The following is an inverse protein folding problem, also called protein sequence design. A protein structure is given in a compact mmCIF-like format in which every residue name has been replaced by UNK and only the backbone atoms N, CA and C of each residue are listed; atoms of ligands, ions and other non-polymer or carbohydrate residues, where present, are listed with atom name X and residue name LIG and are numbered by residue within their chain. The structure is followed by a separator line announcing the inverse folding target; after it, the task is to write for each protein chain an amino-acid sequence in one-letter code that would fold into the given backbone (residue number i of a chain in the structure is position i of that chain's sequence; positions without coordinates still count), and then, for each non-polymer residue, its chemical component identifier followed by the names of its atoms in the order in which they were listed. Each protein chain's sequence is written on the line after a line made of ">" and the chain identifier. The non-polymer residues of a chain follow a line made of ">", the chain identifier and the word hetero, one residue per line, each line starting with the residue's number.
data_IF_973467195870
#
_entry.id   IF_973467195870
#
_cell.length_a   1.000
_cell.length_b   1.000
_cell.length_c   1.000
_cell.angle_alpha   90.00
_cell.angle_beta   90.00
_cell.angle_gamma   90.00
#
_symmetry.space_group_name_H-M   'P 1'
#
loop_
_entity.id
_entity.type
_entity.pdbx_description
1 polymer ?
#
# COMPACT_ATOMS: atom_id res chain seq x y z
N UNK A 1 8.01 21.22 64.69
CA UNK A 1 7.12 21.77 63.57
C UNK A 1 7.51 22.91 62.58
N UNK A 2 8.55 22.29 60.90
CA UNK A 2 8.40 23.11 60.24
C UNK A 2 7.48 23.04 58.86
N UNK A 3 7.43 24.25 58.56
CA UNK A 3 6.24 24.07 57.63
C UNK A 3 6.57 23.26 56.04
N UNK A 4 5.96 22.75 55.33
CA UNK A 4 5.58 22.26 54.36
C UNK A 4 5.49 23.23 53.14
N UNK A 5 7.02 23.59 52.51
CA UNK A 5 6.82 23.83 51.38
C UNK A 5 6.48 23.67 50.34
N UNK A 6 4.98 23.76 49.44
CA UNK A 6 4.27 23.00 47.63
C UNK A 6 5.85 23.26 46.72
N UNK A 7 5.89 22.42 46.69
CA UNK A 7 6.46 22.42 44.87
C UNK A 7 5.61 22.40 43.86
N UNK A 8 6.44 23.58 42.86
CA UNK A 8 5.58 23.75 41.72
C UNK A 8 5.83 22.66 40.66
N UNK A 9 4.23 22.85 39.87
CA UNK A 9 4.28 22.03 38.75
C UNK A 9 5.17 22.29 37.76
N UNK A 10 5.22 21.56 36.95
CA UNK A 10 5.65 21.08 35.59
C UNK A 10 6.65 21.64 34.41
N UNK A 11 7.74 21.59 34.94
CA UNK A 11 8.39 21.54 33.82
C UNK A 11 8.86 20.75 32.79
N UNK A 12 7.91 20.40 31.15
CA UNK A 12 8.25 19.64 30.47
C UNK A 12 9.44 18.15 30.45
N UNK A 13 9.70 17.30 30.08
CA UNK A 13 10.97 17.18 30.58
C UNK A 13 11.22 17.09 28.58
N UNK A 14 12.33 17.85 28.25
CA UNK A 14 13.30 18.03 26.96
C UNK A 14 13.59 16.33 26.86
N UNK A 15 12.96 15.87 25.65
CA UNK A 15 13.31 13.99 25.99
C UNK A 15 14.60 14.81 24.51
N UNK A 16 15.19 13.63 25.03
CA UNK A 16 16.43 13.19 24.54
C UNK A 16 16.84 13.41 22.96
N UNK A 17 17.30 14.11 22.76
CA UNK A 17 17.71 14.46 21.12
C UNK A 17 18.82 13.05 20.80
N UNK A 18 18.19 12.32 19.83
CA UNK A 18 18.62 11.35 19.24
C UNK A 18 19.27 12.23 17.85
N UNK A 19 20.52 12.55 17.78
CA UNK A 19 21.24 13.04 16.78
C UNK A 19 21.12 12.27 15.56
N UNK A 20 20.21 13.10 14.63
CA UNK A 20 19.88 13.24 13.00
C UNK A 20 20.69 14.67 13.06
N UNK A 21 21.67 14.57 12.50
CA UNK A 21 21.97 15.90 12.09
C UNK A 21 20.69 16.75 11.89
N UNK A 22 20.59 18.26 12.31
CA UNK A 22 20.04 19.18 11.79
C UNK A 22 19.56 19.42 10.03
N UNK A 23 18.74 17.90 9.98
CA UNK A 23 18.45 18.34 8.24
C UNK A 23 17.03 19.32 8.36
N UNK A 24 16.85 20.56 7.52
CA UNK A 24 16.20 21.37 7.34
C UNK A 24 15.42 20.53 6.98
N UNK A 25 13.76 19.98 7.00
CA UNK A 25 12.66 19.76 5.92
C UNK A 25 12.83 20.46 4.88
N UNK A 26 13.02 21.37 4.05
CA UNK A 26 13.35 21.86 2.91
C UNK A 26 14.73 21.40 2.10
N UNK A 27 15.49 20.78 2.70
CA UNK A 27 16.90 19.84 2.34
C UNK A 27 16.81 18.43 1.91
N UNK A 28 15.49 17.66 2.47
CA UNK A 28 15.54 16.56 2.51
C UNK A 28 15.35 15.86 0.81
N UNK A 29 16.55 15.11 0.47
CA UNK A 29 16.27 14.22 -0.71
C UNK A 29 14.86 13.84 -1.47
N UNK A 30 15.03 13.92 -2.54
CA UNK A 30 13.09 13.77 -3.17
C UNK A 30 13.58 11.80 -3.37
N UNK A 31 13.03 11.09 -2.71
CA UNK A 31 12.87 10.11 -3.32
C UNK A 31 11.87 9.39 -3.82
N UNK A 32 12.12 8.53 -5.02
CA UNK A 32 11.20 8.59 -6.31
C UNK A 32 11.01 6.46 -5.75
N UNK A 33 9.93 6.01 -5.82
CA UNK A 33 9.35 4.40 -5.67
C UNK A 33 8.27 4.26 -6.71
N UNK A 34 8.25 3.22 -7.83
CA UNK A 34 7.71 3.01 -8.50
C UNK A 34 6.80 4.22 -9.04
N UNK A 35 7.78 5.33 -9.23
CA UNK A 35 6.71 6.70 -9.73
C UNK A 35 6.36 7.50 -9.32
N UNK A 36 6.00 7.50 -7.55
CA UNK A 36 5.22 8.15 -7.47
C UNK A 36 6.65 9.21 -5.98
N UNK A 37 6.78 10.25 -5.41
CA UNK A 37 7.38 10.72 -4.34
C UNK A 37 6.89 10.01 -3.26
N UNK A 38 7.97 9.51 -2.72
CA UNK A 38 7.70 8.39 -1.16
C UNK A 38 8.61 9.35 -0.11
N UNK A 39 7.88 9.22 1.01
CA UNK A 39 8.90 9.76 2.55
C UNK A 39 8.66 8.55 3.30
N UNK A 40 9.72 8.36 4.21
CA UNK A 40 9.28 7.16 5.35
C UNK A 40 8.95 7.73 6.17
N UNK A 41 8.77 6.79 7.33
CA UNK A 41 7.38 7.04 8.74
C UNK A 41 8.51 8.46 9.68
N UNK A 42 9.71 7.94 9.16
CA UNK A 42 10.72 8.85 10.41
C UNK A 42 10.45 10.54 9.86
N UNK A 43 10.96 10.53 8.03
CA UNK A 43 10.88 11.88 8.09
C UNK A 43 9.13 11.92 7.76
N UNK A 44 8.33 11.80 8.45
CA UNK A 44 6.92 11.65 8.17
C UNK A 44 6.52 12.99 9.49
N UNK A 45 7.23 11.93 10.69
CA UNK A 45 6.96 11.82 11.75
C UNK A 45 8.15 13.16 12.27
N UNK A 46 9.14 13.27 11.62
CA UNK A 46 9.71 14.97 12.01
C UNK A 46 8.82 16.16 11.17
N UNK A 47 8.50 15.65 10.14
CA UNK A 47 7.47 16.83 9.34
C UNK A 47 6.21 17.12 10.22
N UNK A 48 5.39 16.25 10.97
CA UNK A 48 4.67 16.16 11.59
C UNK A 48 5.16 16.97 13.52
N UNK A 49 6.16 16.87 14.03
CA UNK A 49 6.53 17.19 15.55
C UNK A 49 5.96 16.11 16.24
N UNK A 50 5.96 14.90 16.13
CA UNK A 50 5.61 13.71 16.44
C UNK A 50 6.48 12.55 16.39
N UNK A 51 6.90 11.43 17.19
CA UNK A 51 7.86 10.80 17.33
C UNK A 51 6.56 9.67 16.24
N UNK A 52 7.74 8.92 15.94
CA UNK A 52 7.14 7.78 14.86
C UNK A 52 6.33 6.93 15.22
N UNK A 53 6.44 6.08 16.29
CA UNK A 53 5.49 5.60 16.64
C UNK A 53 4.22 5.57 17.00
N UNK A 54 3.77 7.18 17.17
CA UNK A 54 2.73 8.22 16.44
C UNK A 54 2.23 8.13 15.22
N UNK A 55 2.83 7.41 14.14
CA UNK A 55 2.29 7.80 12.86
C UNK A 55 2.12 5.97 12.84
N UNK A 56 2.70 5.12 13.40
CA UNK A 56 3.00 3.44 13.22
C UNK A 56 1.28 3.56 13.55
N UNK A 57 1.19 3.85 15.28
CA UNK A 57 -0.18 3.55 15.97
C UNK A 57 -1.24 3.86 15.26
N UNK A 58 -1.55 5.12 14.61
CA UNK A 58 -2.20 6.09 13.66
C UNK A 58 -2.73 5.21 12.21
N UNK A 59 -1.64 4.85 11.92
CA UNK A 59 -1.56 4.22 10.44
C UNK A 59 -2.62 2.86 10.55
N UNK A 60 -2.19 1.79 11.99
CA UNK A 60 -3.05 0.46 12.58
C UNK A 60 -4.22 0.58 13.03
N UNK A 61 -4.55 1.86 13.26
CA UNK A 61 -5.91 2.11 14.27
C UNK A 61 -6.47 2.53 13.29
N UNK A 62 -6.57 2.78 12.06
CA UNK A 62 -7.34 3.90 10.46
C UNK A 62 -6.92 2.96 9.36
N UNK A 63 -6.14 1.62 9.64
CA UNK A 63 -5.86 1.10 8.58
C UNK A 63 -6.53 0.95 7.31
N UNK A 64 -8.14 0.77 7.53
CA UNK A 64 -8.99 0.92 6.92
C UNK A 64 -9.19 2.56 5.69
N UNK A 65 -8.71 3.59 6.15
CA UNK A 65 -8.55 4.49 5.33
C UNK A 65 -7.07 4.54 4.73
N UNK A 66 -6.40 3.72 4.79
CA UNK A 66 -5.48 3.79 3.49
C UNK A 66 -5.47 3.02 2.92
N UNK A 67 -5.13 2.95 1.91
CA UNK A 67 -5.12 1.93 0.34
C UNK A 67 -3.19 1.88 0.22
N UNK A 68 -2.68 0.83 -0.08
CA UNK A 68 -2.00 0.16 -0.68
C UNK A 68 -1.58 0.22 -2.04
N UNK A 69 -0.69 1.38 -2.23
CA UNK A 69 0.04 1.22 -4.23
C UNK A 69 -0.84 2.89 -4.11
N UNK A 70 -1.51 3.18 -3.37
CA UNK A 70 -1.83 4.45 -3.50
C UNK A 70 -1.98 6.03 -2.38
N UNK A 71 -1.68 5.56 -0.83
CA UNK A 71 -1.29 6.33 0.13
C UNK A 71 -0.09 5.42 0.79
N UNK A 72 0.81 4.07 0.64
CA UNK A 72 1.42 3.82 1.21
C UNK A 72 2.12 2.71 0.64
N UNK A 73 3.40 2.26 0.19
CA UNK A 73 3.90 1.45 0.08
C UNK A 73 4.45 0.68 1.24
N UNK A 74 4.11 -0.37 1.64
CA UNK A 74 4.23 -1.63 2.39
C UNK A 74 5.41 -2.72 1.71
N UNK A 75 6.69 -2.08 2.09
CA UNK A 75 7.79 -3.07 1.61
C UNK A 75 8.19 -3.95 2.32
N UNK A 76 8.35 -5.48 2.04
CA UNK A 76 8.95 -6.28 2.75
C UNK A 76 10.04 -7.10 1.65
N UNK A 77 10.80 -7.92 2.46
CA UNK A 77 11.50 -8.80 1.47
C UNK A 77 12.32 -8.65 0.24
N UNK A 78 12.35 -8.67 -0.57
CA UNK A 78 12.61 -8.88 -1.68
C UNK A 78 12.53 -7.16 -2.32
N UNK A 79 10.92 -6.52 -2.07
CA UNK A 79 10.99 -5.24 -2.55
C UNK A 79 11.62 -4.29 -1.61
N UNK A 80 12.25 -4.20 -0.41
CA UNK A 80 12.88 -3.90 0.37
C UNK A 80 14.16 -3.47 0.18
N UNK A 81 14.54 -5.70 -0.28
CA UNK A 81 16.40 -5.25 -0.58
C UNK A 81 16.46 -4.49 -1.76
N UNK A 82 15.45 -4.06 -2.75
CA UNK A 82 15.39 -3.10 -4.07
C UNK A 82 15.44 -1.86 -3.59
N UNK A 83 14.28 -1.59 -2.15
CA UNK A 83 14.70 -0.26 -2.38
C UNK A 83 15.84 0.22 -1.65
N UNK A 84 16.68 -0.77 -0.73
CA UNK A 84 17.79 -0.46 -0.26
C UNK A 84 18.74 -0.26 -1.44
N UNK A 85 18.86 -0.48 -2.27
CA UNK A 85 19.57 -1.23 -3.63
C UNK A 85 19.46 0.33 -4.33
N UNK A 86 18.08 0.69 -4.39
CA UNK A 86 17.73 2.33 -5.14
C UNK A 86 18.22 3.52 -4.51
N UNK A 87 18.56 3.10 -2.95
CA UNK A 87 18.28 4.76 -2.60
C UNK A 87 19.68 5.17 -1.68
N UNK A 88 20.84 4.03 -2.25
CA UNK A 88 22.57 4.63 -2.38
C UNK A 88 22.70 5.85 -0.89
N UNK A 89 22.60 4.59 0.61
CA UNK A 89 23.51 4.79 1.91
C UNK A 89 23.13 6.41 2.73
N UNK A 90 21.97 6.74 1.73
CA UNK A 90 21.63 8.55 2.06
C UNK A 90 20.57 7.98 3.13
N UNK A 91 20.05 7.19 3.12
CA UNK A 91 18.80 7.24 4.16
C UNK A 91 19.31 5.66 4.82
N UNK A 92 19.72 5.78 6.10
CA UNK A 92 20.40 4.73 6.57
C UNK A 92 18.74 3.41 7.43
N UNK A 93 18.07 3.07 5.92
CA UNK A 93 17.42 2.19 6.53
C UNK A 93 17.95 0.98 7.55
N UNK A 94 17.98 0.52 8.51
CA UNK A 94 18.85 0.01 9.41
C UNK A 94 18.50 -1.61 8.61
N UNK A 95 19.75 -1.99 8.53
CA UNK A 95 19.68 -3.33 7.67
C UNK A 95 18.87 -4.57 8.49
N UNK A 96 18.32 -4.40 9.74
CA UNK A 96 17.60 -5.28 10.52
C UNK A 96 16.05 -5.20 10.31
N UNK A 97 15.57 -4.08 9.84
CA UNK A 97 14.12 -3.78 9.27
C UNK A 97 13.78 -4.75 8.67
N UNK A 98 12.27 -5.35 8.88
CA UNK A 98 11.67 -6.37 7.84
C UNK A 98 10.94 -5.92 7.20
N UNK A 99 10.45 -5.19 7.70
CA UNK A 99 9.09 -4.28 6.61
C UNK A 99 9.11 -2.70 7.11
N UNK A 100 9.37 -1.71 6.05
CA UNK A 100 9.24 -0.26 5.59
C UNK A 100 7.71 0.25 5.42
N UNK A 101 7.32 1.22 5.94
CA UNK A 101 6.55 1.49 4.93
C UNK A 101 6.95 3.07 4.91
N UNK A 102 6.59 3.16 2.95
CA UNK A 102 6.65 4.41 2.70
C UNK A 102 5.41 4.98 2.10
N UNK A 103 5.37 6.54 2.82
CA UNK A 103 4.14 7.35 2.06
C UNK A 103 4.45 8.30 1.17
N UNK A 104 2.61 8.05 0.03
CA UNK A 104 3.00 8.96 -1.17
C UNK A 104 2.61 10.69 -0.09
N UNK A 105 2.70 11.33 -1.70
CA UNK A 105 1.84 12.47 -0.64
C UNK A 105 0.71 12.63 -0.10
N UNK A 106 -0.27 11.73 -1.05
CA UNK A 106 -1.44 11.45 -0.42
C UNK A 106 -1.59 10.97 0.56
N UNK A 107 -1.07 9.62 1.28
CA UNK A 107 -0.74 9.05 1.70
C UNK A 107 -0.25 10.15 3.54
N UNK A 108 1.02 11.16 3.43
CA UNK A 108 1.23 11.71 3.93
C UNK A 108 -0.01 12.87 4.38
N UNK A 109 -0.83 13.62 3.50
CA UNK A 109 -2.02 14.49 3.81
C UNK A 109 -3.05 13.64 4.34
N UNK A 110 -3.45 12.48 4.08
CA UNK A 110 -4.05 11.49 5.13
C UNK A 110 -3.83 11.47 6.44
N UNK A 111 -2.63 11.52 6.68
CA UNK A 111 -1.65 11.37 7.82
C UNK A 111 -2.09 12.44 8.49
N UNK A 112 -1.56 13.64 8.51
CA UNK A 112 -2.22 14.78 8.66
C UNK A 112 -3.20 15.25 9.50
N UNK A 113 -4.07 14.80 8.45
CA UNK A 113 -6.00 14.89 9.50
C UNK A 113 -5.83 13.55 10.27
N UNK A 114 -4.94 12.87 10.70
CA UNK A 114 -5.06 12.33 11.94
C UNK A 114 -4.25 12.11 12.95
N UNK A 115 -2.99 12.88 12.45
CA UNK A 115 -1.98 13.49 13.96
C UNK A 115 -2.78 14.68 14.48
N UNK A 116 -3.13 15.65 13.83
CA UNK A 116 -3.72 16.49 14.09
C UNK A 116 -2.66 17.99 15.10
N UNK A 117 -1.55 17.47 14.82
CA UNK A 117 -0.75 18.37 15.48
C UNK A 117 -0.24 19.79 14.80
N UNK A 118 0.01 21.48 15.25
CA UNK A 118 0.26 22.44 14.42
C UNK A 118 0.84 22.60 13.68
N UNK A 119 2.20 21.19 13.43
CA UNK A 119 3.02 21.22 12.43
C UNK A 119 2.20 20.44 11.29
N UNK A 120 1.22 19.31 11.71
CA UNK A 120 0.66 18.94 10.41
C UNK A 120 -0.44 19.76 9.93
N UNK A 121 -0.96 20.83 10.77
CA UNK A 121 -1.53 22.18 10.30
C UNK A 121 -0.76 23.11 9.28
N UNK A 122 0.09 23.35 9.63
CA UNK A 122 1.53 23.93 8.81
C UNK A 122 1.48 23.25 7.38
N UNK A 123 1.78 21.62 7.28
CA UNK A 123 1.73 21.23 6.19
C UNK A 123 0.97 21.39 5.29
N UNK A 124 -0.69 20.92 6.24
CA UNK A 124 -1.89 20.72 5.44
C UNK A 124 -2.03 22.43 4.79
N UNK A 125 -1.39 23.14 5.80
CA UNK A 125 -1.76 24.31 5.11
C UNK A 125 -1.08 25.02 3.61
N UNK A 126 -0.13 24.67 3.88
CA UNK A 126 1.13 24.98 2.50
C UNK A 126 0.23 23.46 1.16
N UNK A 127 -0.16 22.35 1.80
CA UNK A 127 -0.84 21.52 0.80
C UNK A 127 -2.38 22.75 -0.13
N UNK A 128 -3.21 22.89 0.87
CA UNK A 128 -3.95 23.76 0.19
C UNK A 128 -3.75 25.00 0.13
N UNK A 129 -2.54 25.66 0.33
CA UNK A 129 -2.37 26.61 -0.81
C UNK A 129 -1.67 26.30 -2.25
N UNK A 130 -1.48 25.34 -2.35
CA UNK A 130 -0.67 24.95 -3.24
C UNK A 130 -2.44 24.49 -4.17
N UNK A 131 -2.99 23.67 -3.68
CA UNK A 131 -4.52 23.41 -3.81
C UNK A 131 -5.50 24.73 -4.44
N UNK A 132 -5.80 25.39 -3.64
CA UNK A 132 -6.04 26.52 -3.78
C UNK A 132 -5.34 27.58 -4.64
N UNK A 133 -4.42 27.86 -4.83
CA UNK A 133 -3.56 28.56 -5.34
C UNK A 133 -3.29 28.82 -6.96
N UNK A 134 -4.41 27.15 -7.08
CA UNK A 134 -3.99 26.83 -8.45
C UNK A 134 -5.30 27.46 -9.10
N UNK A 135 -4.64 28.71 -10.08
CA UNK A 135 -5.39 29.44 -10.41
C UNK A 135 -4.97 31.42 -10.03
N UNK A 136 -4.56 30.98 -8.71
CA UNK A 136 -4.08 32.71 -8.44
C UNK A 136 -2.45 33.27 -8.89
N UNK A 137 -1.87 31.72 -9.17
CA UNK A 137 -0.70 31.83 -9.78
C UNK A 137 -1.02 32.58 -11.01
N UNK A 138 -1.16 33.58 -11.51
CA UNK A 138 -0.85 34.35 -12.84
C UNK A 138 0.42 34.93 -12.62
N UNK A 139 1.02 33.91 -12.41
CA UNK A 139 2.83 34.18 -12.25
C UNK A 139 2.82 32.30 -12.39
N UNK A 140 2.24 31.54 -13.07
CA UNK A 140 2.93 30.34 -14.01
C UNK A 140 4.08 31.53 -14.74
N UNK A 141 5.47 30.81 -14.42
CA UNK A 141 6.65 31.53 -15.13
C UNK A 141 6.49 31.10 -16.78
N UNK A 142 5.67 31.74 -17.41
CA UNK A 142 5.53 32.11 -18.60
C UNK A 142 7.23 31.52 -18.96
N UNK A 143 7.50 30.70 -19.88
CA UNK A 143 8.70 30.42 -20.11
C UNK A 143 9.27 31.50 -20.86
N UNK A 144 10.56 32.08 -20.02
CA UNK A 144 11.43 33.14 -20.64
C UNK A 144 11.67 32.57 -21.86
N UNK A 145 11.03 33.37 -23.17
CA UNK A 145 10.61 32.71 -24.60
C UNK A 145 12.64 33.57 -25.26
N UNK A 146 12.75 34.65 -24.32
CA UNK A 146 14.28 35.13 -24.84
C UNK A 146 15.32 34.11 -24.45
N UNK A 147 15.57 33.14 -23.84
CA UNK A 147 16.26 31.50 -23.64
C UNK A 147 15.53 30.79 -24.35
N UNK A 148 15.85 30.06 -25.89
CA UNK A 148 15.21 28.67 -26.00
C UNK A 148 15.26 27.58 -25.19
N UNK A 149 16.56 27.98 -25.02
CA UNK A 149 17.25 26.65 -24.30
C UNK A 149 16.52 26.29 -22.71
N UNK A 150 16.16 27.34 -21.80
CA UNK A 150 15.28 27.23 -20.75
C UNK A 150 13.82 26.92 -21.17
N UNK A 151 13.38 27.15 -22.28
CA UNK A 151 11.67 26.84 -22.47
C UNK A 151 11.96 25.48 -23.28
N UNK A 152 12.85 24.77 -23.87
CA UNK A 152 12.75 23.51 -24.02
C UNK A 152 13.10 22.24 -22.73
N UNK A 153 13.49 22.98 -22.14
CA UNK A 153 13.94 21.93 -20.63
C UNK A 153 12.90 22.10 -19.94
N UNK A 154 12.07 23.73 -19.92
CA UNK A 154 10.74 23.44 -19.06
C UNK A 154 9.50 22.18 -19.50
N UNK A 155 9.22 22.32 -20.95
CA UNK A 155 8.80 21.80 -21.76
C UNK A 155 8.86 20.34 -21.34
N UNK A 156 10.20 19.47 -21.53
CA UNK A 156 10.37 18.76 -21.35
C UNK A 156 10.19 18.15 -20.10
N UNK A 157 10.18 18.80 -18.76
CA UNK A 157 10.18 18.51 -17.86
C UNK A 157 8.36 18.45 -17.73
N UNK A 158 7.59 18.98 -18.08
CA UNK A 158 6.07 19.44 -18.31
C UNK A 158 5.64 17.73 -18.87
N UNK A 159 6.31 17.61 -19.98
CA UNK A 159 5.86 16.54 -21.05
C UNK A 159 6.26 15.07 -20.39
N UNK A 160 7.63 15.17 -19.63
CA UNK A 160 7.75 13.85 -19.13
C UNK A 160 6.65 13.68 -17.60
N UNK A 161 6.14 14.41 -16.81
CA UNK A 161 5.52 14.54 -15.93
C UNK A 161 4.53 14.26 -16.20
N UNK A 162 3.86 14.41 -17.26
CA UNK A 162 2.34 14.48 -18.13
C UNK A 162 2.66 13.04 -18.42
N UNK A 163 3.47 12.22 -18.87
CA UNK A 163 3.88 10.66 -19.61
C UNK A 163 4.10 9.57 -18.17
N UNK A 164 4.51 10.15 -17.19
CA UNK A 164 4.70 9.50 -15.84
C UNK A 164 3.32 9.53 -15.13
N UNK A 165 2.40 10.67 -15.33
CA UNK A 165 0.71 10.74 -14.74
C UNK A 165 0.11 9.54 -15.76
N UNK A 166 0.10 10.02 -16.92
CA UNK A 166 -0.31 9.28 -17.93
C UNK A 166 0.27 7.36 -17.70
N UNK A 167 1.06 7.12 -17.71
CA UNK A 167 1.76 5.63 -17.86
C UNK A 167 1.45 5.08 -16.27
N UNK A 168 0.67 6.43 -15.18
CA UNK A 168 -0.18 6.00 -13.88
C UNK A 168 -1.03 5.68 -14.08
N UNK A 169 -2.16 6.12 -14.67
CA UNK A 169 -3.44 6.25 -15.12
C UNK A 169 -3.99 5.01 -15.82
N UNK A 170 -2.67 4.74 -17.08
CA UNK A 170 -2.97 3.35 -17.74
C UNK A 170 -2.78 2.42 -16.81
N UNK A 171 -1.46 2.42 -16.02
CA UNK A 171 -1.34 0.75 -15.03
C UNK A 171 -2.49 0.67 -14.03
N UNK A 172 -2.96 1.70 -13.75
CA UNK A 172 -4.06 1.45 -12.80
C UNK A 172 -5.62 1.16 -14.02
N UNK A 173 -5.86 1.49 -14.83
CA UNK A 173 -7.41 0.88 -15.95
C UNK A 173 -6.40 -0.41 -15.82
N UNK A 174 -5.39 -0.68 -16.56
CA UNK A 174 -5.47 -2.10 -16.71
C UNK A 174 -5.07 -2.75 -15.73
N UNK A 175 -5.45 -2.79 -14.15
CA UNK A 175 -5.77 -2.93 -12.95
C UNK A 175 -7.20 -3.67 -13.07
N UNK A 176 -7.86 -2.59 -13.49
CA UNK A 176 -9.29 -2.49 -12.72
C UNK A 176 -9.73 -3.06 -14.20
N UNK A 177 -9.78 -3.03 -15.54
CA UNK A 177 -9.92 -4.07 -16.65
C UNK A 177 -10.01 -5.75 -16.73
N UNK A 178 -8.48 -5.97 -16.13
CA UNK A 178 -8.41 -7.27 -16.18
C UNK A 178 -8.88 -8.14 -14.80
N UNK A 179 -9.27 -7.05 -13.49
CA UNK A 179 -10.09 -7.51 -12.50
C UNK A 179 -11.17 -7.77 -12.87
N UNK A 180 -12.21 -6.92 -13.57
CA UNK A 180 -13.20 -6.60 -14.20
C UNK A 180 -13.95 -8.39 -14.83
N UNK A 181 -13.02 -8.49 -16.01
CA UNK A 181 -12.16 -9.76 -16.86
C UNK A 181 -12.72 -10.92 -15.85
N UNK A 182 -11.74 -11.05 -15.17
CA UNK A 182 -11.65 -12.29 -14.08
C UNK A 182 -12.59 -12.21 -13.42
N UNK A 183 -13.18 -11.18 -12.59
CA UNK A 183 -13.88 -11.60 -11.51
C UNK A 183 -15.66 -12.06 -12.07
N UNK A 184 -15.97 -13.01 -11.15
CA UNK A 184 -17.77 -12.90 -11.14
C UNK A 184 -18.11 -13.23 -10.29
N UNK A 185 -19.23 -12.57 -9.70
CA UNK A 185 -20.25 -12.63 -8.31
C UNK A 185 -20.15 -14.24 -8.15
N UNK A 186 -19.97 -14.82 -7.08
CA UNK A 186 -20.44 -16.23 -6.37
C UNK A 186 -19.06 -17.21 -7.02
N UNK A 187 -17.77 -16.48 -7.10
CA UNK A 187 -16.88 -17.31 -7.06
C UNK A 187 -16.25 -18.03 -5.71
N UNK A 188 -15.84 -18.64 -5.65
CA UNK A 188 -15.08 -19.27 -4.29
C UNK A 188 -13.27 -18.67 -4.33
N UNK A 189 -12.83 -18.21 -3.56
CA UNK A 189 -11.54 -17.96 -3.45
C UNK A 189 -10.61 -18.75 -4.62
N UNK A 190 -10.57 -20.50 -4.48
CA UNK A 190 -10.25 -21.19 -5.35
C UNK A 190 -10.35 -21.26 -6.79
N UNK A 191 -11.65 -20.50 -7.11
CA UNK A 191 -12.17 -20.66 -8.24
C UNK A 191 -11.36 -19.22 -9.03
N UNK A 192 -11.38 -18.57 -8.11
CA UNK A 192 -10.66 -17.04 -7.99
C UNK A 192 -9.16 -17.37 -8.87
N UNK A 193 -8.51 -17.71 -8.05
CA UNK A 193 -6.94 -18.16 -8.35
C UNK A 193 -7.04 -19.20 -9.31
N UNK A 194 -8.13 -19.97 -10.05
CA UNK A 194 -7.68 -20.81 -10.81
C UNK A 194 -7.65 -20.26 -12.41
N UNK A 195 -8.14 -19.04 -12.09
CA UNK A 195 -8.33 -17.97 -13.49
C UNK A 195 -6.61 -16.87 -13.18
N UNK A 196 -6.09 -17.35 -12.98
CA UNK A 196 -4.76 -16.78 -12.49
C UNK A 196 -3.50 -17.79 -12.97
N UNK A 197 -2.72 -17.28 -13.80
CA UNK A 197 -1.83 -18.36 -14.13
C UNK A 197 -0.44 -18.34 -13.04
N UNK A 198 -0.20 -19.55 -13.11
CA UNK A 198 1.00 -19.63 -11.90
C UNK A 198 0.65 -20.48 -10.56
N UNK A 199 -0.12 -19.35 -10.14
CA UNK A 199 -0.93 -20.04 -8.89
C UNK A 199 -1.79 -21.35 -8.74
N UNK A 200 -0.29 -22.07 -7.63
CA UNK A 200 -0.83 -23.05 -6.77
C UNK A 200 -2.30 -23.00 -6.58
N UNK A 201 -3.25 -23.21 -7.42
CA UNK A 201 -4.51 -23.46 -6.57
C UNK A 201 -5.07 -24.44 -5.21
N UNK A 202 -4.22 -25.09 -4.92
CA UNK A 202 -4.30 -26.27 -3.92
C UNK A 202 -3.81 -25.81 -2.38
N UNK A 203 -3.05 -24.93 -2.37
CA UNK A 203 -2.35 -24.25 -1.71
C UNK A 203 -3.31 -22.78 -1.23
N UNK A 204 -3.78 -22.46 -2.18
CA UNK A 204 -5.02 -21.38 -1.63
C UNK A 204 -5.92 -21.20 -0.23
N UNK A 205 -6.46 -22.46 0.18
CA UNK A 205 -7.44 -22.32 0.97
C UNK A 205 -6.04 -22.02 2.43
N UNK A 206 -4.84 -22.99 2.40
CA UNK A 206 -4.21 -22.90 3.26
C UNK A 206 -3.33 -21.63 3.69
N UNK A 207 -2.83 -20.75 2.59
CA UNK A 207 -2.18 -19.78 2.60
C UNK A 207 -3.86 -18.43 3.25
N UNK A 208 -4.90 -19.05 2.94
CA UNK A 208 -6.29 -17.76 3.16
C UNK A 208 -6.24 -18.12 5.00
N UNK A 209 -5.89 -19.31 5.40
CA UNK A 209 -5.60 -19.50 6.86
C UNK A 209 -4.80 -18.89 7.37
N UNK A 210 -3.40 -18.90 6.74
CA UNK A 210 -2.25 -18.31 7.36
C UNK A 210 -2.24 -16.56 7.28
N UNK A 211 -3.19 -16.33 6.38
CA UNK A 211 -3.69 -14.67 6.57
C UNK A 211 -5.29 -14.58 7.40
N UNK A 212 -5.42 -15.05 8.07
CA UNK A 212 -6.75 -15.47 8.62
C UNK A 212 -8.14 -15.01 8.23
N UNK A 213 -8.18 -15.36 7.24
CA UNK A 213 -9.75 -15.48 6.46
C UNK A 213 -10.40 -16.99 6.75
N UNK A 214 -9.71 -17.53 6.68
CA UNK A 214 -9.81 -18.49 6.79
C UNK A 214 -9.69 -19.60 8.09
N UNK A 215 -10.70 -20.36 8.35
CA UNK A 215 -10.07 -21.43 9.67
C UNK A 215 -10.79 -22.46 9.35
N UNK A 216 -10.21 -23.97 10.08
CA UNK A 216 -10.76 -25.31 9.82
C UNK A 216 -11.81 -25.47 11.06
N UNK A 217 -12.61 -25.23 10.45
CA UNK A 217 -13.71 -26.04 12.00
C UNK A 217 -13.74 -27.68 12.63
N UNK A 218 -12.98 -28.42 11.71
CA UNK A 218 -12.76 -30.01 12.54
C UNK A 218 -11.20 -29.72 13.15
N UNK A 219 -10.97 -29.98 14.14
CA UNK A 219 -10.05 -30.01 14.70
C UNK A 219 -9.06 -31.21 14.52
N UNK A 220 -9.86 -32.55 13.83
CA UNK A 220 -8.84 -34.04 14.05
C UNK A 220 -9.33 -34.70 12.73
N UNK A 221 -9.62 -34.71 11.19
CA UNK A 221 -9.77 -35.03 10.15
C UNK A 221 -9.48 -34.79 8.80
N UNK A 222 -9.41 -35.80 7.97
CA UNK A 222 -8.29 -35.53 6.66
C UNK A 222 -8.99 -35.06 5.50
N UNK A 223 -9.85 -34.17 6.44
CA UNK A 223 -10.40 -33.87 5.08
C UNK A 223 -11.30 -32.10 5.84
N UNK A 224 -10.23 -30.85 5.55
CA UNK A 224 -10.53 -29.44 6.34
C UNK A 224 -12.17 -28.88 5.97
N UNK A 225 -12.62 -28.58 6.75
CA UNK A 225 -14.30 -27.65 6.66
C UNK A 225 -13.76 -26.66 6.84
N UNK A 226 -13.64 -25.71 5.77
CA UNK A 226 -12.81 -23.70 5.85
C UNK A 226 -14.40 -23.11 6.12
N UNK A 227 -14.50 -22.66 6.61
CA UNK A 227 -14.87 -21.45 7.10
C UNK A 227 -14.51 -20.36 7.72
N UNK A 228 -15.06 -18.94 7.33
CA UNK A 228 -14.60 -17.47 6.96
C UNK A 228 -14.91 -17.14 8.52
N UNK A 229 -13.58 -16.33 9.01
CA UNK A 229 -13.32 -15.64 9.91
C UNK A 229 -14.31 -14.58 10.18
N UNK A 230 -15.50 -14.07 11.37
CA UNK A 230 -16.01 -13.07 11.47
C UNK A 230 -15.51 -11.66 10.73
N UNK A 231 -14.64 -11.20 11.00
CA UNK A 231 -13.83 -9.81 10.79
C UNK A 231 -13.70 -9.99 9.00
N UNK A 232 -13.46 -11.35 8.33
CA UNK A 232 -13.11 -11.54 7.18
C UNK A 232 -14.42 -11.60 6.04
N UNK A 233 -15.37 -12.15 6.98
CA UNK A 233 -16.85 -12.15 6.56
C UNK A 233 -17.63 -10.75 6.49
N UNK A 234 -18.42 -10.57 5.13
CA UNK A 234 -19.03 -9.55 4.73
C UNK A 234 -17.81 -8.26 4.10
N UNK A 235 -16.38 -8.71 4.20
CA UNK A 235 -15.22 -7.30 4.11
C UNK A 235 -14.71 -7.80 2.99
N UNK A 236 -14.57 -9.18 2.65
CA UNK A 236 -13.80 -9.70 1.58
C UNK A 236 -14.45 -11.36 1.07
N UNK A 237 -15.02 -12.01 2.29
CA UNK A 237 -15.70 -12.85 1.93
C UNK A 237 -17.10 -12.91 2.11
N UNK A 238 -17.73 -14.08 1.50
CA UNK A 238 -19.49 -14.49 2.11
C UNK A 238 -19.35 -15.81 2.47
N UNK A 239 -20.28 -16.47 3.18
CA UNK A 239 -20.50 -17.93 3.41
C UNK A 239 -21.77 -17.87 2.76
N UNK A 240 -22.08 -19.11 2.40
CA UNK A 240 -23.23 -19.39 1.67
C UNK A 240 -22.97 -21.43 1.99
N UNK A 241 -24.66 -21.91 3.05
CA UNK A 241 -24.88 -22.86 3.40
C UNK A 241 -25.30 -23.52 2.59
N UNK A 242 -25.24 -24.90 2.22
CA UNK A 242 -25.92 -25.97 1.11
C UNK A 242 -26.29 -27.33 2.35
N UNK A 243 -27.67 -27.67 1.98
CA UNK A 243 -27.69 -29.24 2.49
C UNK A 243 -27.56 -29.83 2.16
N UNK A 244 -26.48 -30.86 2.51
CA UNK A 244 -25.87 -32.18 1.34
C UNK A 244 -26.78 -33.48 1.65
N UNK A 245 -27.62 -33.73 1.33
CA UNK A 245 -28.11 -35.30 1.33
C UNK A 245 -27.76 -36.47 1.13
N UNK A 246 -27.64 -37.46 1.83
CA UNK A 246 -27.08 -39.13 1.83
C UNK A 246 -27.88 -39.67 1.66
N UNK A 247 -27.91 -39.99 0.61
CA UNK A 247 -29.09 -41.38 0.29
C UNK A 247 -29.08 -42.18 1.58
N UNK A 248 -28.05 -43.07 2.46
CA UNK A 248 -28.27 -43.56 3.66
C UNK A 248 -27.42 -43.43 5.01
N UNK A 249 -27.33 -41.58 4.92
CA UNK A 249 -26.69 -40.96 6.45
C UNK A 249 -27.54 -39.85 6.60
N UNK A 250 -27.38 -39.35 7.49
CA UNK A 250 -27.66 -37.60 8.14
C UNK A 250 -27.39 -36.61 7.24
N UNK A 251 -27.91 -36.01 6.59
CA UNK A 251 -27.83 -34.93 6.03
C UNK A 251 -26.69 -34.30 6.80
N UNK A 252 -25.47 -33.24 6.16
CA UNK A 252 -24.81 -32.27 7.12
C UNK A 252 -24.97 -30.87 6.13
N UNK A 253 -25.14 -29.92 7.00
CA UNK A 253 -24.78 -28.69 6.25
C UNK A 253 -23.09 -28.21 5.68
N UNK A 254 -23.20 -27.73 4.57
CA UNK A 254 -21.52 -27.87 3.85
C UNK A 254 -21.61 -25.94 3.82
N UNK A 255 -20.64 -25.26 4.54
CA UNK A 255 -20.44 -24.27 4.29
C UNK A 255 -19.57 -23.81 2.86
N UNK A 256 -19.55 -22.87 1.80
CA UNK A 256 -18.71 -22.30 1.36
C UNK A 256 -18.58 -21.20 1.61
N UNK A 257 -17.02 -21.01 1.26
CA UNK A 257 -16.71 -19.53 1.47
C UNK A 257 -16.52 -19.13 -0.18
N UNK A 258 -17.67 -17.50 -0.61
CA UNK A 258 -17.79 -16.76 -1.48
C UNK A 258 -16.70 -15.75 -2.08
N UNK A 259 -16.13 -15.82 -3.01
CA UNK A 259 -14.83 -14.24 -2.88
C UNK A 259 -16.19 -13.00 -2.88
N UNK A 260 -16.16 -11.85 -2.42
CA UNK A 260 -16.52 -10.45 -2.89
C UNK A 260 -15.54 -9.64 -3.74
N UNK A 261 -15.85 -8.81 -4.22
CA UNK A 261 -15.27 -8.15 -5.03
C UNK A 261 -13.80 -7.58 -4.36
N UNK A 262 -14.00 -6.72 -2.97
CA UNK A 262 -12.88 -6.22 -2.38
C UNK A 262 -12.10 -7.44 -2.12
N UNK A 263 -12.38 -8.79 -1.88
CA UNK A 263 -11.31 -9.76 -1.66
C UNK A 263 -10.71 -10.11 -2.81
N UNK A 264 -11.60 -10.07 -4.24
CA UNK A 264 -10.50 -10.58 -5.56
C UNK A 264 -10.07 -9.23 -5.63
N UNK A 265 -10.14 -8.02 -5.32
CA UNK A 265 -9.20 -7.22 -5.79
C UNK A 265 -7.55 -7.21 -4.77
N UNK A 266 -8.53 -7.56 -3.21
CA UNK A 266 -7.05 -7.88 -2.96
C UNK A 266 -6.14 -9.28 -2.92
N UNK A 267 -6.50 -10.30 -3.08
CA UNK A 267 -6.05 -11.42 -4.05
C UNK A 267 -5.15 -11.29 -5.25
N UNK A 268 -5.76 -10.47 -6.07
CA UNK A 268 -5.24 -10.09 -7.29
C UNK A 268 -4.14 -9.29 -7.22
N UNK A 269 -4.10 -8.33 -6.60
CA UNK A 269 -2.75 -7.67 -5.95
C UNK A 269 -1.69 -8.22 -5.27
N UNK A 270 -2.08 -9.26 -3.85
CA UNK A 270 -1.34 -10.67 -4.04
C UNK A 270 -0.45 -11.05 -4.71
N UNK A 271 -1.09 -11.31 -6.02
CA UNK A 271 -0.64 -12.64 -7.27
C UNK A 271 0.35 -11.01 -7.99
N UNK A 272 -0.47 -10.08 -8.24
CA UNK A 272 0.97 -9.35 -8.92
C UNK A 272 2.05 -8.98 -7.98
N UNK A 273 2.29 -9.40 -6.81
CA UNK A 273 3.25 -9.06 -5.58
C UNK A 273 4.11 -10.14 -5.66
N UNK A 274 4.06 -11.11 -6.68
CA UNK A 274 3.95 -12.85 -6.33
C UNK A 274 4.46 -13.71 -4.56
N UNK A 275 3.55 -12.81 -4.00
CA UNK A 275 3.04 -12.82 -2.70
C UNK A 275 2.02 -14.42 -2.47
N UNK A 276 1.08 -14.57 -3.51
CA UNK A 276 0.39 -15.40 -3.41
C UNK A 276 1.30 -17.50 -3.54
N UNK A 277 0.37 -18.16 -3.24
CA UNK A 277 1.49 -19.42 -3.34
C UNK A 277 1.20 -20.04 -4.69
N UNK A 278 2.65 -19.89 -5.36
CA UNK A 278 3.03 -20.24 -6.60
C UNK A 278 3.04 -21.59 -7.11
N UNK A 279 3.38 -22.01 -8.72
CA UNK A 279 3.87 -23.03 -8.86
C UNK A 279 5.28 -22.98 -9.01
N UNK A 280 5.75 -24.31 -8.66
CA UNK A 280 7.36 -24.34 -8.50
C UNK A 280 7.89 -23.93 -9.25
N UNK A 281 7.58 -24.28 -10.70
CA UNK A 281 7.72 -24.40 -12.07
C UNK A 281 7.17 -22.71 -12.96
N UNK A 282 6.65 -22.03 -12.14
CA UNK A 282 6.29 -20.99 -13.28
C UNK A 282 7.46 -20.37 -13.27
N UNK A 283 7.21 -19.66 -14.51
CA UNK A 283 8.05 -18.97 -15.33
C UNK A 283 8.05 -17.45 -14.75
N UNK A 284 7.49 -16.69 -14.02
CA UNK A 284 7.37 -15.52 -13.52
C UNK A 284 6.01 -14.69 -14.09
N UNK A 285 5.55 -15.14 -15.17
CA UNK A 285 4.92 -14.51 -16.08
C UNK A 285 3.35 -14.62 -15.53
N UNK A 286 2.53 -12.77 -15.73
CA UNK A 286 1.19 -13.35 -14.92
C UNK A 286 0.06 -13.15 -15.85
N UNK A 287 0.43 -13.27 -17.14
CA UNK A 287 -0.92 -13.02 -18.04
C UNK A 287 -0.79 -13.93 -19.23
N UNK A 288 -1.83 -13.93 -19.93
CA UNK A 288 -1.98 -15.04 -21.26
C UNK A 288 -1.92 -14.24 -21.99
N UNK A 289 -1.88 -12.50 -22.45
CA UNK A 289 -1.68 -11.95 -23.58
C UNK A 289 -0.09 -11.92 -23.61
N UNK A 290 0.25 -11.79 -25.12
CA UNK A 290 0.99 -11.42 -25.47
C UNK A 290 1.12 -10.09 -25.90
N UNK A 291 0.28 -9.32 -25.52
CA UNK A 291 0.65 -7.90 -26.14
C UNK A 291 1.43 -7.39 -25.04
N UNK A 292 1.28 -7.79 -24.13
CA UNK A 292 1.84 -7.02 -22.70
C UNK A 292 3.60 -7.99 -22.71
N UNK A 293 3.97 -8.28 -23.50
CA UNK A 293 5.51 -8.70 -23.95
C UNK A 293 5.99 -7.56 -24.54
N UNK A 294 5.39 -7.01 -25.55
CA UNK A 294 5.76 -5.82 -26.28
C UNK A 294 5.97 -5.04 -25.64
N UNK A 295 5.34 -4.46 -24.46
CA UNK A 295 5.53 -3.67 -23.54
C UNK A 295 6.89 -3.20 -22.91
N UNK A 296 7.07 -4.73 -22.36
CA UNK A 296 8.93 -4.35 -22.33
C UNK A 296 9.90 -4.12 -23.21
N UNK A 297 10.21 -5.04 -24.51
CA UNK A 297 10.48 -4.90 -25.33
C UNK A 297 10.82 -3.56 -25.90
N UNK A 298 10.25 -2.33 -25.95
CA UNK A 298 9.86 -1.20 -26.63
C UNK A 298 10.54 0.23 -25.59
N UNK A 299 11.25 -0.70 -24.48
CA UNK A 299 11.85 0.72 -23.89
C UNK A 299 13.38 -0.07 -23.73
N UNK A 300 14.04 -0.22 -25.13
CA UNK A 300 15.38 -0.68 -25.23
C UNK A 300 15.57 -0.19 -26.43
N UNK A 301 15.23 0.69 -27.15
CA UNK A 301 15.49 0.79 -28.75
C UNK A 301 15.60 2.81 -28.52
#
# INVERSE_FOLDING_TARGET
>A
MKPIEKRPNGQGLLYAQNQVGNISINDLPVIEWCGARVVTTETLAMGYGVPENTIRKNLSNNRTRFVDDVHIFTLKNAALKAFRNHVNDIHSVSKHTTSLILWTERGAARMSKIVDTDEAWEFFEKMEESYFSRGKTTDMATPKFSDPAAAARAWADEYEAKNKAITYVHRQARYIGHLENLFTEGLSPVQFCKRLNGVNTSKVNAFLKSTGWLYDDRQNNHHSRWRVYSYARDKYLTETSHTIAKQDKESFEAHKPILLHKGAVWLYRKYLKGSLPMKKNWDGVFTHDKELEDAKNDDGQ
#
